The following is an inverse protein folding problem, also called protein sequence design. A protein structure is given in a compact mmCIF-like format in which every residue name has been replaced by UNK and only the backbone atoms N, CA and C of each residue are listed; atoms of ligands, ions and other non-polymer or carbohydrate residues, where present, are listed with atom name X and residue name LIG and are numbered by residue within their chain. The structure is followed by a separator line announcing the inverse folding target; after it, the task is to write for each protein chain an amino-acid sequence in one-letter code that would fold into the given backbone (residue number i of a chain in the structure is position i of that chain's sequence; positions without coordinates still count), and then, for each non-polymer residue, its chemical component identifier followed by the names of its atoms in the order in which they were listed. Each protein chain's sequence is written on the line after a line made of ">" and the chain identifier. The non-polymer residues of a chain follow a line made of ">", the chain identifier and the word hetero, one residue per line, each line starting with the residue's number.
data_IF_710078120681
#
_entry.id   IF_710078120681
#
_cell.length_a   1.000
_cell.length_b   1.000
_cell.length_c   1.000
_cell.angle_alpha   90.00
_cell.angle_beta   90.00
_cell.angle_gamma   90.00
#
_symmetry.space_group_name_H-M   'P 1'
#
loop_
_entity.id
_entity.type
_entity.pdbx_description
1 polymer ?
#
# COMPACT_ATOMS: atom_id res chain seq x y z
N UNK A 1 23.61 -5.11 -21.55
CA UNK A 1 23.42 -5.04 -20.23
C UNK A 1 22.09 -4.78 -20.71
N UNK A 2 21.01 -5.62 -20.65
CA UNK A 2 19.23 -5.13 -20.22
C UNK A 2 18.80 -4.34 -19.58
N UNK A 3 18.42 -3.14 -19.28
CA UNK A 3 18.23 -2.24 -18.70
C UNK A 3 16.72 -2.78 -17.66
N UNK A 4 17.33 -3.35 -16.40
CA UNK A 4 16.16 -3.95 -15.04
C UNK A 4 15.49 -2.71 -15.15
N UNK A 5 14.56 -2.21 -16.20
CA UNK A 5 14.18 -0.97 -15.82
C UNK A 5 12.72 -1.12 -15.14
N UNK A 6 12.45 -2.32 -14.55
CA UNK A 6 10.65 -2.66 -14.32
C UNK A 6 10.33 -3.48 -13.33
N UNK A 7 11.07 -3.98 -12.27
CA UNK A 7 10.83 -4.81 -11.48
C UNK A 7 10.20 -4.06 -9.85
N UNK A 8 10.45 -2.65 -10.07
CA UNK A 8 9.83 -1.96 -8.89
C UNK A 8 8.79 -1.02 -9.47
N UNK A 9 7.71 -1.70 -10.30
CA UNK A 9 6.70 -0.87 -10.27
C UNK A 9 5.85 -1.54 -8.96
N UNK A 10 5.91 -0.60 -7.68
CA UNK A 10 4.85 -1.01 -6.75
C UNK A 10 3.44 -1.70 -7.26
N UNK A 11 3.48 -2.97 -6.58
CA UNK A 11 2.52 -3.67 -7.13
C UNK A 11 0.96 -3.19 -7.12
N UNK A 12 0.70 -1.82 -6.20
CA UNK A 12 -0.31 -1.17 -6.15
C UNK A 12 -0.32 0.19 -6.56
N UNK A 13 0.75 0.99 -7.04
CA UNK A 13 0.82 1.86 -7.62
C UNK A 13 -0.86 2.81 -8.09
N UNK A 14 -1.06 1.73 -8.99
CA UNK A 14 -2.40 2.62 -9.08
C UNK A 14 -3.06 3.03 -8.64
N UNK A 15 -3.65 2.15 -7.19
CA UNK A 15 -4.37 2.22 -6.35
C UNK A 15 -4.17 3.55 -5.42
N UNK A 16 -2.83 3.71 -5.34
CA UNK A 16 -1.72 4.77 -4.46
C UNK A 16 -2.10 5.74 -5.05
N UNK A 17 -1.95 6.05 -6.55
CA UNK A 17 -1.94 7.00 -7.29
C UNK A 17 -3.49 7.62 -7.41
N UNK A 18 -4.63 6.83 -7.60
CA UNK A 18 -5.91 7.03 -7.42
C UNK A 18 -6.39 8.04 -5.61
N UNK A 19 -5.84 7.56 -5.23
CA UNK A 19 -6.25 8.30 -3.68
C UNK A 19 -5.47 9.01 -3.50
N UNK A 20 -4.42 9.48 -4.00
CA UNK A 20 -3.45 10.50 -3.82
C UNK A 20 -4.14 12.30 -4.61
N UNK A 21 -5.04 11.58 -5.66
CA UNK A 21 -5.62 12.53 -6.95
C UNK A 21 -7.08 12.84 -5.89
N UNK A 22 -7.25 11.80 -5.19
CA UNK A 22 -8.42 12.29 -4.48
C UNK A 22 -8.30 12.81 -3.43
N UNK A 23 -7.02 12.45 -3.06
CA UNK A 23 -7.06 13.44 -1.66
C UNK A 23 -6.63 15.25 -2.04
N UNK A 24 -5.93 15.37 -3.23
CA UNK A 24 -6.12 17.18 -3.90
C UNK A 24 -7.37 17.53 -4.18
N UNK A 25 -8.38 16.53 -4.69
CA UNK A 25 -9.54 17.29 -4.50
C UNK A 25 -10.13 17.60 -3.67
N UNK A 26 -9.97 16.61 -2.45
CA UNK A 26 -10.79 16.67 -1.06
C UNK A 26 -10.17 17.86 -0.13
N UNK A 27 -8.40 18.52 -0.76
CA UNK A 27 -7.82 19.36 -0.34
C UNK A 27 -8.40 20.62 -0.82
N UNK A 28 -8.97 20.76 -2.13
CA UNK A 28 -9.20 21.83 -2.56
C UNK A 28 -11.05 22.03 -2.03
N UNK A 29 -11.33 21.00 -1.59
CA UNK A 29 -12.91 21.01 -1.61
C UNK A 29 -12.86 21.38 0.30
N UNK A 30 -11.81 21.13 0.96
CA UNK A 30 -12.11 21.37 2.44
C UNK A 30 -11.59 22.77 2.18
N UNK A 31 -10.45 23.40 1.51
CA UNK A 31 -9.88 24.87 1.29
C UNK A 31 -11.20 25.73 1.50
N UNK A 32 -12.42 25.32 0.20
CA UNK A 32 -13.69 26.37 -0.02
C UNK A 32 -14.66 26.14 1.01
N UNK A 33 -14.46 24.90 1.43
CA UNK A 33 -15.93 24.95 2.78
C UNK A 33 -15.25 26.09 3.99
N UNK A 34 -13.93 25.66 4.33
CA UNK A 34 -13.07 26.80 5.44
C UNK A 34 -13.45 27.92 4.79
N UNK A 35 -13.27 28.92 3.80
CA UNK A 35 -13.36 30.11 3.37
C UNK A 35 -14.71 30.16 3.19
N UNK A 36 -16.04 29.69 3.15
CA UNK A 36 -17.13 29.66 3.30
C UNK A 36 -18.02 29.74 4.76
N UNK A 37 -17.11 29.49 6.17
CA UNK A 37 -17.08 29.45 7.60
C UNK A 37 -17.95 28.10 7.15
N UNK A 38 -18.00 27.02 6.92
CA UNK A 38 -19.14 26.35 6.79
C UNK A 38 -17.73 24.43 7.60
N UNK A 39 -17.69 24.90 8.81
CA UNK A 39 -17.25 23.75 9.38
C UNK A 39 -17.42 22.92 9.80
N UNK A 40 -19.17 22.40 9.34
CA UNK A 40 -19.51 20.81 9.42
C UNK A 40 -18.85 20.18 8.38
N UNK A 41 -18.52 20.81 7.13
CA UNK A 41 -18.37 20.47 5.80
C UNK A 41 -16.98 19.84 5.86
N UNK A 42 -16.37 20.79 6.78
CA UNK A 42 -14.80 21.01 6.56
C UNK A 42 -14.59 19.73 7.20
N UNK A 43 -15.05 19.66 8.25
CA UNK A 43 -14.76 18.66 9.55
C UNK A 43 -14.89 17.24 8.81
N UNK A 44 -16.10 17.18 7.70
CA UNK A 44 -16.53 15.73 7.15
C UNK A 44 -15.18 15.40 6.08
N UNK A 45 -15.11 16.40 5.68
CA UNK A 45 -14.07 16.48 4.24
C UNK A 45 -12.80 16.06 4.95
N UNK A 46 -12.30 16.81 6.11
CA UNK A 46 -11.02 16.12 6.83
C UNK A 46 -11.01 14.63 7.70
N UNK A 47 -12.63 14.04 7.76
CA UNK A 47 -11.92 12.72 7.62
C UNK A 47 -11.85 11.54 6.60
N UNK A 48 -12.66 12.46 5.89
CA UNK A 48 -12.49 11.46 4.21
C UNK A 48 -11.04 11.79 4.14
N UNK A 49 -10.69 12.58 3.69
CA UNK A 49 -8.69 13.02 3.79
C UNK A 49 -8.27 11.64 4.41
N UNK A 50 -8.39 11.95 5.72
CA UNK A 50 -7.83 10.78 6.83
C UNK A 50 -8.34 9.14 6.61
N UNK A 51 -9.32 9.06 6.06
CA UNK A 51 -9.66 7.59 5.58
C UNK A 51 -8.61 7.17 4.23
N UNK A 52 -8.69 8.22 3.03
CA UNK A 52 -7.79 7.50 1.85
C UNK A 52 -6.36 7.98 2.30
N UNK A 53 -5.62 8.52 3.58
CA UNK A 53 -4.34 8.21 3.92
C UNK A 53 -4.12 6.56 4.50
N UNK A 54 -4.99 6.67 4.80
CA UNK A 54 -5.33 4.70 5.87
C UNK A 54 -5.11 3.99 4.81
N UNK A 55 -5.95 4.21 3.92
CA UNK A 55 -6.41 3.13 2.42
C UNK A 55 -4.61 3.04 1.77
N UNK A 56 -3.97 4.31 1.39
CA UNK A 56 -2.62 4.44 1.05
C UNK A 56 -1.56 3.36 2.07
N UNK A 57 -1.58 4.03 3.07
CA UNK A 57 -0.88 3.21 3.83
C UNK A 57 -1.12 1.71 3.79
N UNK A 58 -2.28 0.86 3.60
CA UNK A 58 -2.69 -0.28 3.53
C UNK A 58 -2.05 -0.77 2.43
N UNK A 59 -2.70 -0.07 1.37
CA UNK A 59 -1.80 -0.61 0.03
C UNK A 59 0.00 -0.59 0.40
N UNK A 60 0.43 0.20 0.63
CA UNK A 60 1.68 0.26 0.86
C UNK A 60 1.98 -1.33 2.01
N UNK A 61 1.18 -1.58 2.75
CA UNK A 61 1.82 -2.53 3.56
C UNK A 61 2.08 -4.16 2.84
N UNK A 62 0.66 -4.00 2.08
CA UNK A 62 0.50 -5.47 0.66
C UNK A 62 0.93 -5.01 0.07
N UNK A 63 1.99 -3.76 -0.57
CA UNK A 63 3.01 -4.10 -1.74
C UNK A 63 4.40 -4.62 -0.93
N UNK A 64 4.79 -4.38 0.72
CA UNK A 64 5.55 -4.62 1.07
C UNK A 64 5.45 -6.24 1.50
N UNK A 65 4.23 -6.73 1.81
CA UNK A 65 4.20 -8.15 1.78
C UNK A 65 4.45 -8.86 0.70
N UNK A 66 3.78 -8.49 -0.48
CA UNK A 66 4.12 -8.80 -1.71
C UNK A 66 5.63 -9.51 -2.28
N UNK A 67 6.29 -8.19 -1.76
CA UNK A 67 7.30 -8.39 -2.32
C UNK A 67 8.35 -9.18 -1.18
N UNK A 68 8.24 -9.17 -0.31
CA UNK A 68 8.27 -10.24 1.15
C UNK A 68 8.67 -11.57 0.23
N UNK A 69 7.24 -12.09 0.15
CA UNK A 69 6.78 -13.04 -0.29
C UNK A 69 7.79 -13.58 -1.67
N UNK A 70 7.61 -13.00 -2.88
CA UNK A 70 8.46 -12.52 -3.74
C UNK A 70 9.69 -13.06 -3.96
N UNK A 71 10.04 -12.24 -2.96
CA UNK A 71 11.51 -12.53 -2.56
C UNK A 71 11.76 -14.06 -1.76
N UNK A 72 10.82 -14.17 -0.82
CA UNK A 72 11.24 -15.63 -0.36
C UNK A 72 10.99 -17.35 -1.24
N UNK A 73 10.33 -16.60 -2.44
CA UNK A 73 10.12 -17.80 -2.97
C UNK A 73 11.39 -17.80 -4.48
N UNK A 74 12.12 -16.61 -4.22
CA UNK A 74 13.05 -16.30 -5.23
C UNK A 74 14.47 -17.04 -4.65
N UNK A 75 14.32 -17.23 -3.24
CA UNK A 75 15.64 -17.56 -2.64
C UNK A 75 15.04 -18.99 -1.78
N UNK A 76 15.30 -20.53 -2.43
CA UNK A 76 15.18 -21.42 -2.28
C UNK A 76 16.08 -21.68 -1.20
N UNK A 77 15.29 -21.62 0.51
CA UNK A 77 15.13 -22.31 1.64
C UNK A 77 15.88 -23.33 1.35
N UNK A 78 16.82 -24.18 0.92
CA UNK A 78 17.06 -25.75 1.40
C UNK A 78 17.35 -25.91 2.75
N UNK A 79 16.10 -26.38 3.34
CA UNK A 79 16.34 -26.77 4.68
C UNK A 79 17.77 -27.92 5.05
N UNK A 80 17.96 -28.24 5.39
CA UNK A 80 18.49 -29.29 6.33
C UNK A 80 17.94 -30.47 6.56
N UNK A 81 18.29 -32.08 6.06
CA UNK A 81 17.97 -32.81 5.78
C UNK A 81 16.86 -33.42 7.08
N UNK A 82 17.37 -33.38 8.16
CA UNK A 82 17.07 -33.07 9.23
C UNK A 82 15.99 -32.81 9.97
N UNK A 83 15.16 -31.58 8.99
CA UNK A 83 14.36 -30.72 9.34
C UNK A 83 13.35 -30.65 8.52
N UNK A 84 14.04 -31.51 7.19
CA UNK A 84 12.47 -31.80 6.14
C UNK A 84 11.68 -33.10 6.58
N UNK A 85 12.57 -33.94 7.17
CA UNK A 85 11.93 -34.80 7.56
C UNK A 85 10.94 -34.95 9.08
N UNK A 86 11.55 -33.76 9.89
CA UNK A 86 10.40 -33.42 11.34
C UNK A 86 9.29 -32.44 10.59
N UNK A 87 9.40 -32.18 9.64
CA UNK A 87 7.95 -30.94 9.20
C UNK A 87 7.41 -31.94 8.11
N UNK A 88 7.75 -33.55 7.70
CA UNK A 88 7.04 -33.80 6.59
C UNK A 88 5.71 -34.74 7.19
N UNK A 89 5.51 -34.53 8.94
CA UNK A 89 4.26 -34.84 9.26
C UNK A 89 3.13 -33.44 10.11
N UNK A 90 3.74 -32.60 9.97
CA UNK A 90 2.99 -31.05 10.25
C UNK A 90 2.21 -30.46 9.03
N UNK A 91 2.55 -30.50 7.79
CA UNK A 91 1.89 -30.30 6.88
C UNK A 91 0.63 -30.84 6.76
#
# INVERSE_FOLDING_TARGET
>A
MKKRNVIFKSIDNDGITREMICIEVLQENLMDALKNKNTAQALEIHKDIEKSIKQIQQYEKQSTVKLLMAAAKITPVEYPKTLKNKLKGLI
#
